data_IF_255940398327
#
_entry.id   IF_255940398327
#
_cell.length_a   1.000
_cell.length_b   1.000
_cell.length_c   1.000
_cell.angle_alpha   90.00
_cell.angle_beta   90.00
_cell.angle_gamma   90.00
#
_symmetry.space_group_name_H-M   'P 1'
#
loop_
_entity.id
_entity.type
_entity.pdbx_description
1 polymer ?
#
# COMPACT_ATOMS: atom_id res chain seq x y z
N UNK A 1 -0.83 14.80 -8.84
CA UNK A 1 0.27 13.66 -8.38
C UNK A 1 0.25 12.88 -9.30
N UNK A 2 1.57 12.46 -9.45
CA UNK A 2 2.26 11.64 -10.44
C UNK A 2 2.55 10.25 -9.44
N UNK A 3 2.40 9.58 -9.68
CA UNK A 3 2.47 8.02 -8.86
C UNK A 3 3.67 6.95 -9.84
N UNK A 4 4.70 6.61 -9.84
CA UNK A 4 5.64 5.45 -9.97
C UNK A 4 6.88 5.52 -9.56
N UNK A 5 7.44 4.29 -9.74
CA UNK A 5 8.55 3.66 -8.97
C UNK A 5 9.37 4.97 -9.02
N UNK A 6 10.45 4.49 -7.41
CA UNK A 6 10.74 5.23 -6.75
C UNK A 6 12.51 4.85 -7.48
N UNK A 7 13.31 6.10 -8.02
CA UNK A 7 14.71 6.20 -8.05
C UNK A 7 15.29 6.04 -7.13
N UNK A 8 16.47 5.51 -7.37
CA UNK A 8 17.71 5.44 -6.36
C UNK A 8 18.20 6.55 -5.93
N UNK A 9 18.33 8.28 -6.70
CA UNK A 9 18.40 9.59 -6.37
C UNK A 9 17.19 10.17 -5.36
N UNK A 10 16.22 9.46 -5.01
CA UNK A 10 15.04 10.04 -4.20
C UNK A 10 15.27 9.38 -3.02
N UNK A 11 16.44 8.36 -2.33
CA UNK A 11 16.60 7.85 -1.48
C UNK A 11 16.22 8.51 0.10
N UNK A 12 17.34 9.46 -0.25
CA UNK A 12 16.71 10.39 0.73
C UNK A 12 15.81 11.42 1.28
N UNK A 13 14.84 11.87 -0.20
CA UNK A 13 13.41 12.37 0.45
C UNK A 13 12.42 11.15 1.02
N UNK A 14 12.65 10.05 0.83
CA UNK A 14 12.41 8.98 1.02
C UNK A 14 12.59 8.84 2.64
N UNK A 15 13.68 8.64 3.07
CA UNK A 15 14.04 8.51 4.51
C UNK A 15 13.82 9.84 4.54
N UNK A 16 13.95 10.59 4.71
CA UNK A 16 13.35 11.59 5.49
C UNK A 16 11.59 11.80 5.62
N UNK A 17 10.97 11.44 4.59
CA UNK A 17 9.04 11.32 4.62
C UNK A 17 9.20 10.10 5.78
N UNK A 18 9.94 9.08 5.83
CA UNK A 18 9.78 7.96 6.92
C UNK A 18 10.22 8.57 8.02
N UNK A 19 11.26 9.39 8.64
CA UNK A 19 11.64 9.41 9.94
C UNK A 19 10.97 10.20 10.38
N UNK A 20 10.10 11.82 9.57
CA UNK A 20 9.39 12.47 10.27
C UNK A 20 8.09 12.00 10.67
N UNK A 21 7.74 10.91 9.98
CA UNK A 21 6.51 9.70 9.79
C UNK A 21 6.42 9.13 11.24
N UNK A 22 7.91 8.51 11.46
CA UNK A 22 8.18 8.24 12.94
C UNK A 22 8.09 8.85 14.19
N UNK A 23 9.00 10.00 13.77
CA UNK A 23 8.53 10.87 15.07
C UNK A 23 7.49 11.37 15.33
N UNK A 24 6.54 11.44 14.17
CA UNK A 24 4.97 11.93 14.38
C UNK A 24 4.31 10.88 14.61
N UNK A 25 4.25 9.36 14.69
CA UNK A 25 3.83 8.60 15.75
C UNK A 25 4.44 8.37 17.09
N UNK A 26 5.55 8.61 17.39
CA UNK A 26 6.32 8.52 18.52
C UNK A 26 5.08 10.09 19.22
N UNK A 27 5.33 11.14 18.91
CA UNK A 27 4.71 12.29 19.54
C UNK A 27 3.30 12.18 19.91
N UNK A 28 2.44 11.46 18.97
CA UNK A 28 1.34 10.71 19.13
C UNK A 28 0.96 9.45 20.12
N UNK A 29 2.11 8.88 20.40
CA UNK A 29 2.22 8.05 21.76
C UNK A 29 2.28 6.83 21.23
N UNK A 30 2.04 6.73 19.74
CA UNK A 30 1.99 5.07 19.04
C UNK A 30 3.26 4.50 18.91
N UNK A 31 3.24 3.56 19.44
CA UNK A 31 4.19 2.35 18.94
C UNK A 31 4.24 1.77 17.69
N UNK A 32 4.41 2.44 16.80
CA UNK A 32 4.63 1.97 15.49
C UNK A 32 5.91 2.19 14.97
N UNK A 33 6.77 1.42 14.10
CA UNK A 33 8.23 1.90 13.88
C UNK A 33 9.15 2.52 14.72
N UNK A 34 8.94 2.21 16.00
CA UNK A 34 9.99 3.04 17.16
C UNK A 34 10.94 2.07 17.21
N UNK A 35 11.84 0.62 16.47
CA UNK A 35 12.44 0.38 16.53
C UNK A 35 13.74 0.72 15.27
N UNK A 36 14.35 0.04 14.72
CA UNK A 36 14.99 0.04 14.06
C UNK A 36 14.28 0.21 12.04
N UNK A 37 13.61 -0.72 12.41
CA UNK A 37 12.26 -0.59 11.05
C UNK A 37 11.34 0.78 11.10
N UNK A 38 11.34 1.52 9.93
CA UNK A 38 12.03 1.18 8.59
C UNK A 38 12.86 2.04 8.37
N UNK A 39 14.23 1.13 7.98
CA UNK A 39 15.64 2.06 7.84
C UNK A 39 15.96 2.01 6.70
N UNK A 40 17.25 2.78 6.62
CA UNK A 40 17.69 2.94 4.93
C UNK A 40 17.72 1.61 3.94
N UNK A 41 18.65 0.66 4.46
CA UNK A 41 18.59 -1.24 3.91
C UNK A 41 17.14 -1.51 3.57
N UNK A 42 16.23 -1.49 4.40
CA UNK A 42 14.82 -1.61 4.06
C UNK A 42 14.17 -0.74 2.13
N UNK A 43 14.71 0.38 2.48
CA UNK A 43 14.10 1.25 1.24
C UNK A 43 14.91 0.82 0.36
N UNK A 44 16.20 0.93 0.54
CA UNK A 44 17.31 0.12 -0.59
C UNK A 44 17.02 -1.02 -1.22
N UNK A 45 16.60 -1.84 -0.24
CA UNK A 45 15.66 -3.11 -1.09
C UNK A 45 14.40 -2.89 -1.89
N UNK A 46 13.81 -2.05 -1.31
CA UNK A 46 12.13 -1.41 -2.14
C UNK A 46 12.70 -0.58 -3.30
N UNK A 47 14.03 -0.14 -3.40
CA UNK A 47 13.96 1.11 -4.68
C UNK A 47 14.70 -0.64 -5.84
N UNK A 48 15.68 -1.31 -5.40
CA UNK A 48 16.42 -2.06 -6.17
C UNK A 48 15.38 -3.07 -6.78
N UNK A 49 14.26 -3.60 -5.66
CA UNK A 49 13.02 -5.12 -6.48
C UNK A 49 12.01 -4.10 -7.08
N UNK A 50 12.02 -2.87 -7.28
CA UNK A 50 10.88 -2.22 -8.30
C UNK A 50 9.70 -2.47 -6.97
N UNK A 51 10.03 -2.43 -6.01
CA UNK A 51 8.67 -2.15 -5.06
C UNK A 51 8.56 -1.06 -4.64
N UNK A 52 9.56 0.13 -4.19
CA UNK A 52 9.65 1.14 -3.83
C UNK A 52 8.41 2.23 -5.00
N UNK A 53 7.56 2.95 -4.07
CA UNK A 53 6.37 3.94 -5.49
C UNK A 53 6.36 5.52 -4.71
N UNK A 54 6.59 5.97 -5.21
CA UNK A 54 6.73 7.54 -5.17
C UNK A 54 5.14 8.32 -5.42
N UNK A 55 4.80 9.16 -4.76
CA UNK A 55 4.10 9.93 -5.16
C UNK A 55 4.69 11.49 -5.28
N UNK A 56 4.64 12.38 -6.35
CA UNK A 56 5.10 13.74 -6.80
C UNK A 56 4.14 14.85 -6.61
N UNK A 57 4.34 15.63 -6.59
CA UNK A 57 3.69 16.53 -6.63
C UNK A 57 4.45 18.04 -6.80
N UNK A 58 4.81 18.80 -7.99
CA UNK A 58 5.28 19.78 -8.48
C UNK A 58 6.71 19.50 -8.53
N UNK A 59 7.38 18.71 -9.06
CA UNK A 59 8.48 17.60 -8.70
C UNK A 59 9.30 17.64 -7.31
N UNK A 60 8.62 17.26 -6.40
CA UNK A 60 8.57 16.83 -4.88
C UNK A 60 8.29 15.32 -4.72
N UNK A 61 9.16 14.87 -4.32
CA UNK A 61 8.50 13.10 -3.28
C UNK A 61 7.76 13.90 -1.94
N UNK A 62 6.29 13.71 -2.60
CA UNK A 62 5.32 13.57 -0.70
C UNK A 62 4.91 12.43 -0.65
N UNK A 63 4.75 11.77 -1.27
CA UNK A 63 4.54 10.17 -0.33
C UNK A 63 5.73 9.12 -1.21
N UNK A 64 5.73 8.26 -0.06
CA UNK A 64 5.78 6.86 0.22
C UNK A 64 5.07 5.62 0.30
N UNK A 65 5.40 4.64 -0.49
CA UNK A 65 4.92 3.28 0.07
C UNK A 65 5.91 1.93 -0.78
N UNK A 66 5.83 1.10 0.00
CA UNK A 66 6.47 -0.18 -0.71
C UNK A 66 5.15 -1.08 -0.92
N UNK A 67 5.17 -1.56 -1.58
CA UNK A 67 4.38 -2.75 -2.81
C UNK A 67 4.80 -3.98 -3.15
N UNK A 68 4.41 -4.81 -2.05
CA UNK A 68 4.32 -6.40 -2.25
C UNK A 68 3.63 -7.23 -3.38
N UNK A 69 3.63 -7.99 -4.09
CA UNK A 69 2.79 -8.93 -4.48
C UNK A 69 2.65 -10.17 -4.52
N UNK A 70 2.40 -10.53 -3.67
CA UNK A 70 2.25 -12.30 -3.59
C UNK A 70 1.77 -12.67 -1.87
N UNK A 71 2.15 -13.71 -1.31
CA UNK A 71 1.90 -14.59 -0.45
C UNK A 71 3.00 -13.69 0.90
N UNK A 72 2.42 -13.66 2.04
CA UNK A 72 3.79 -12.92 2.76
C UNK A 72 3.02 -13.60 4.54
N UNK A 73 3.78 -14.55 5.07
CA UNK A 73 3.40 -15.46 6.02
C UNK A 73 3.00 -14.85 7.15
N UNK A 74 3.18 -13.43 7.81
CA UNK A 74 2.74 -12.67 8.78
C UNK A 74 1.04 -12.41 8.08
N UNK A 75 0.81 -12.06 6.79
CA UNK A 75 -0.34 -11.98 6.57
C UNK A 75 -1.36 -13.77 6.41
N UNK A 76 -0.71 -14.64 5.73
CA UNK A 76 -1.53 -16.18 6.20
C UNK A 76 -1.58 -16.11 7.60
N UNK A 77 -0.86 -16.02 8.76
CA UNK A 77 -0.93 -16.12 10.00
C UNK A 77 -2.38 -15.24 10.78
N UNK A 78 -3.16 -14.62 9.83
CA UNK A 78 -4.07 -13.85 10.25
C UNK A 78 -5.01 -14.60 11.12
N UNK A 79 -5.39 -13.85 12.34
CA UNK A 79 -6.17 -14.22 13.76
C UNK A 79 -7.36 -13.60 14.25
N UNK A 80 -8.13 -13.55 14.92
CA UNK A 80 -9.04 -13.01 15.34
C UNK A 80 -10.15 -12.22 14.51
N UNK A 81 -10.10 -13.24 13.28
CA UNK A 81 -10.91 -12.77 12.18
C UNK A 81 -10.46 -13.71 10.97
N UNK A 82 -10.69 -13.33 9.57
CA UNK A 82 -10.41 -13.99 8.65
C UNK A 82 -10.31 -12.76 7.42
N UNK A 83 -9.79 -12.83 6.40
CA UNK A 83 -9.52 -12.55 4.96
C UNK A 83 -10.99 -12.82 4.25
N UNK A 84 -11.79 -11.92 3.90
CA UNK A 84 -13.51 -12.13 3.43
C UNK A 84 -12.75 -12.87 1.90
N UNK A 85 -11.47 -12.88 1.08
CA UNK A 85 -11.43 -13.14 -0.09
C UNK A 85 -10.31 -13.57 0.23
N UNK A 86 -10.03 -14.98 -0.10
CA UNK A 86 -8.81 -15.65 0.08
C UNK A 86 -7.92 -16.01 -1.50
N UNK A 87 -7.51 -15.04 -2.06
CA UNK A 87 -7.01 -15.15 -3.54
C UNK A 87 -5.64 -15.51 -3.12
N UNK A 88 -4.73 -16.30 -3.94
CA UNK A 88 -3.35 -16.76 -3.69
C UNK A 88 -2.40 -15.80 -4.04
N UNK A 89 -2.88 -14.67 -4.96
CA UNK A 89 -2.13 -13.69 -5.05
C UNK A 89 -2.69 -12.26 -4.66
N UNK A 90 -2.36 -11.62 -3.83
CA UNK A 90 -2.63 -10.19 -3.18
C UNK A 90 -1.47 -9.55 -3.40
N UNK A 91 -1.79 -7.94 -3.27
CA UNK A 91 -1.10 -6.59 -3.18
C UNK A 91 -1.35 -6.01 -1.37
N UNK A 92 0.09 -5.88 -0.92
CA UNK A 92 0.18 -5.35 -0.12
C UNK A 92 1.12 -4.24 0.32
N UNK A 93 0.63 -3.32 0.90
CA UNK A 93 1.27 -1.68 0.94
C UNK A 93 1.91 -1.85 2.19
N UNK A 94 2.95 -1.68 2.30
CA UNK A 94 3.98 -0.95 3.84
C UNK A 94 4.70 0.13 3.78
N UNK A 95 5.04 0.73 4.45
CA UNK A 95 5.56 1.95 4.44
C UNK A 95 5.04 2.81 4.08
N UNK A 96 3.64 2.95 4.39
CA UNK A 96 3.17 4.62 4.07
C UNK A 96 3.44 5.71 4.61
N UNK A 97 3.54 6.65 3.76
CA UNK A 97 4.51 7.68 4.72
C UNK A 97 4.14 8.95 3.63
N UNK A 98 3.32 10.08 3.99
CA UNK A 98 3.67 11.31 3.34
C UNK A 98 4.61 12.51 4.01
N UNK A 99 5.15 13.65 3.37
CA UNK A 99 6.03 14.23 4.11
C UNK A 99 5.13 14.81 4.73
N UNK A 100 5.85 15.89 5.81
CA UNK A 100 5.21 16.22 7.25
C UNK A 100 4.30 17.78 6.05
N UNK A 101 4.82 18.44 5.61
CA UNK A 101 4.08 19.48 5.02
C UNK A 101 2.88 19.63 4.25
N UNK A 102 2.65 18.38 3.74
CA UNK A 102 1.38 17.79 3.07
C UNK A 102 0.23 16.90 4.55
N UNK A 103 0.60 17.01 5.50
CA UNK A 103 -0.31 16.08 6.42
C UNK A 103 -1.92 16.90 6.50
N UNK A 104 -2.34 16.08 6.90
CA UNK A 104 -4.07 16.05 6.93
C UNK A 104 -4.80 16.61 5.56
N UNK A 105 -3.75 16.97 4.14
CA UNK A 105 -4.15 17.73 2.82
C UNK A 105 -4.97 15.91 2.33
N UNK A 106 -4.64 14.83 2.80
CA UNK A 106 -5.14 13.71 2.02
C UNK A 106 -4.39 13.19 1.14
N UNK A 107 -3.16 13.20 0.81
CA UNK A 107 -2.21 12.90 0.44
C UNK A 107 -2.01 11.60 -0.18
N UNK A 108 -1.77 10.65 1.42
CA UNK A 108 -2.24 9.30 1.62
C UNK A 108 -2.91 8.98 1.21
N UNK A 109 -4.22 9.38 1.51
CA UNK A 109 -5.54 8.81 0.50
C UNK A 109 -5.91 8.56 -1.01
N UNK A 110 -5.07 9.94 -1.67
CA UNK A 110 -4.85 10.29 -3.14
C UNK A 110 -3.70 9.45 -3.66
N UNK A 111 -2.99 9.03 -2.92
CA UNK A 111 -1.95 7.98 -3.19
C UNK A 111 -2.00 7.04 -3.39
N UNK A 112 -2.49 6.45 -2.17
CA UNK A 112 -3.28 4.73 -1.60
C UNK A 112 -3.78 4.29 -3.05
N UNK A 113 -4.86 5.38 -3.32
CA UNK A 113 -5.98 5.04 -4.25
C UNK A 113 -5.42 4.92 -6.03
N UNK A 114 -3.96 5.99 -6.10
CA UNK A 114 -4.22 5.88 -7.30
C UNK A 114 -2.84 4.42 -7.61
N UNK A 115 -2.44 4.21 -6.50
CA UNK A 115 -1.88 2.68 -6.06
C UNK A 115 -2.26 1.72 -6.71
N UNK A 116 -3.87 1.51 -6.12
CA UNK A 116 -4.82 0.45 -5.85
C UNK A 116 -4.85 0.47 -7.45
N UNK A 117 -5.15 1.32 -8.31
CA UNK A 117 -5.83 1.79 -9.56
C UNK A 117 -4.65 1.31 -10.93
N UNK A 118 -3.23 1.60 -10.08
CA UNK A 118 -1.68 1.30 -11.19
C UNK A 118 -1.73 -0.49 -10.70
N UNK A 119 -1.84 -0.61 -9.97
CA UNK A 119 -1.79 -2.83 -9.53
C UNK A 119 -2.90 -3.47 -10.24
N UNK A 120 -2.30 -4.30 -10.73
CA UNK A 120 -2.98 -5.33 -11.07
C UNK A 120 -3.49 -6.78 -9.92
N UNK A 121 -4.62 -7.23 -10.39
CA UNK A 121 -5.21 -8.35 -9.58
C UNK A 121 -6.89 -7.26 -8.36
N UNK A 122 -7.35 -8.20 -7.89
CA UNK A 122 -8.43 -7.56 -7.12
C UNK A 122 -8.33 -7.10 -5.68
N UNK A 123 -7.62 -8.18 -4.63
CA UNK A 123 -6.89 -8.36 -3.90
C UNK A 123 -5.90 -7.43 -3.08
N UNK A 124 -6.36 -6.38 -2.37
CA UNK A 124 -5.12 -5.73 -1.49
C UNK A 124 -5.70 -5.56 -0.49
N UNK A 125 -4.12 -5.83 0.28
CA UNK A 125 -4.28 -5.93 1.64
C UNK A 125 -3.51 -4.85 2.87
N UNK A 126 -4.01 -4.57 4.10
CA UNK A 126 -2.99 -3.58 4.27
C UNK A 126 -3.29 -3.73 6.18
N UNK A 127 -2.08 -3.67 6.60
CA UNK A 127 -2.03 -3.71 8.40
C UNK A 127 -2.24 -2.16 8.52
N UNK A 128 -2.59 -1.80 10.32
CA UNK A 128 -1.96 -0.70 10.83
C UNK A 128 -2.10 -0.69 12.39
N UNK A 129 -1.29 -0.20 13.07
CA UNK A 129 -1.39 0.00 14.55
C UNK A 129 -2.85 0.18 15.14
N UNK A 130 -3.38 -0.63 16.11
CA UNK A 130 -4.47 -0.09 16.45
C UNK A 130 -4.56 1.24 17.11
N UNK A 131 -3.74 2.00 17.47
CA UNK A 131 -3.81 3.64 17.79
C UNK A 131 -3.35 4.57 16.56
N UNK A 132 -3.48 3.86 15.71
CA UNK A 132 -3.00 4.68 14.48
C UNK A 132 -5.17 5.02 13.85
N UNK A 133 -5.46 5.81 14.65
CA UNK A 133 -6.74 5.84 14.06
C UNK A 133 -6.84 7.07 12.69
N UNK A 134 -5.68 7.10 12.19
CA UNK A 134 -5.57 8.48 10.80
C UNK A 134 -5.78 7.03 9.77
N UNK A 135 -4.74 6.40 9.98
CA UNK A 135 -4.72 5.17 8.67
C UNK A 135 -5.95 4.04 8.80
N UNK A 136 -6.06 4.15 9.70
CA UNK A 136 -7.78 3.49 9.95
C UNK A 136 -9.02 3.93 9.43
N UNK A 137 -8.91 5.71 9.40
CA UNK A 137 -9.64 6.24 8.52
C UNK A 137 -9.94 6.13 6.84
N UNK A 138 -8.19 6.48 6.68
CA UNK A 138 -7.99 6.31 5.49
C UNK A 138 -8.48 4.93 4.63
N UNK A 139 -8.15 4.24 5.25
CA UNK A 139 -8.34 2.45 4.55
C UNK A 139 -9.81 2.38 4.54
N UNK A 140 -10.58 3.20 5.76
CA UNK A 140 -12.21 2.85 5.29
C UNK A 140 -12.43 3.37 4.12
N UNK A 141 -12.35 4.42 4.40
CA UNK A 141 -12.63 6.20 3.19
C UNK A 141 -12.03 5.56 1.58
N UNK A 142 -11.34 4.24 1.63
CA UNK A 142 -10.84 3.75 0.66
C UNK A 142 -11.42 2.16 0.30
N UNK A 143 -12.15 1.75 1.05
CA UNK A 143 -13.37 0.59 1.07
C UNK A 143 -12.84 -0.44 1.34
N UNK A 144 -11.63 -0.32 2.35
CA UNK A 144 -10.82 -1.62 2.88
C UNK A 144 -11.98 -2.20 4.17
N UNK A 145 -11.82 -2.82 4.20
CA UNK A 145 -12.93 -3.96 5.67
C UNK A 145 -11.95 -4.34 6.58
N UNK A 146 -12.13 -4.38 7.90
CA UNK A 146 -11.67 -4.50 8.65
C UNK A 146 -11.87 -6.17 8.63
N UNK A 147 -10.75 -6.77 8.81
CA UNK A 147 -10.75 -8.67 8.78
C UNK A 147 -10.13 -9.45 10.04
N UNK A 148 -9.37 -8.60 11.51
CA UNK A 148 -8.95 -9.33 12.07
C UNK A 148 -7.24 -8.44 12.62
N UNK A 149 -6.62 -9.75 12.72
CA UNK A 149 -5.19 -9.37 13.29
C UNK A 149 -4.63 -10.27 12.83
N UNK A 150 -3.09 -9.29 12.56
CA UNK A 150 -1.84 -10.09 12.06
C UNK A 150 -0.36 -10.14 12.66
N UNK A 151 0.39 -10.85 13.10
CA UNK A 151 1.80 -10.69 13.94
C UNK A 151 2.69 -10.55 13.53
N UNK A 152 2.45 -8.91 13.04
CA UNK A 152 3.55 -8.06 12.24
C UNK A 152 4.26 -7.18 13.61
N UNK A 153 5.04 -6.61 14.14
CA UNK A 153 5.38 -6.29 15.07
C UNK A 153 5.00 -6.06 16.11
N UNK A 154 4.77 -7.47 16.92
CA UNK A 154 3.25 -7.47 17.69
C UNK A 154 2.41 -7.48 17.22
N UNK A 155 1.69 -7.10 16.95
CA UNK A 155 -0.12 -6.98 16.54
C UNK A 155 -0.36 -6.40 15.85
N UNK A 156 -1.31 -6.10 14.76
CA UNK A 156 -1.60 -5.09 13.72
C UNK A 156 -3.06 -5.33 13.27
N UNK A 157 -4.11 -4.09 13.31
CA UNK A 157 -5.01 -4.64 12.61
C UNK A 157 -5.16 -4.58 11.02
N UNK A 158 -5.83 -6.12 10.43
CA UNK A 158 -5.51 -6.37 9.10
C UNK A 158 -7.15 -5.79 8.60
N UNK A 159 -6.92 -5.04 7.21
CA UNK A 159 -7.61 -4.72 6.22
C UNK A 159 -7.98 -5.32 4.76
N UNK A 160 -8.61 -5.65 4.16
CA UNK A 160 -8.45 -6.14 2.88
C UNK A 160 -9.83 -5.14 2.44
N UNK A 161 -9.17 -4.62 0.84
CA UNK A 161 -9.99 -4.37 -0.20
C UNK A 161 -10.21 -5.18 -1.18
N UNK A 162 -11.07 -5.37 -2.15
CA UNK A 162 -11.67 -6.08 -2.94
C UNK A 162 -11.59 -4.92 -4.27
N UNK A 163 -10.85 -4.95 -4.86
CA UNK A 163 -11.31 -3.89 -6.25
C UNK A 163 -12.06 -4.60 -7.46
N UNK A 164 -13.37 -4.40 -7.65
CA UNK A 164 -14.04 -5.01 -8.48
C UNK A 164 -13.88 -4.37 -9.68
N UNK A 165 -13.83 -5.31 -11.00
CA UNK A 165 -13.84 -5.06 -12.00
C UNK A 165 -14.84 -4.00 -12.51
N UNK A 166 -14.79 -2.91 -13.33
CA UNK A 166 -15.61 -2.10 -13.94
C UNK A 166 -15.53 -3.02 -15.35
N UNK A 167 -17.45 -2.85 -15.05
CA UNK A 167 -17.66 -3.53 -16.78
C UNK A 167 -16.94 -3.05 -17.65
N UNK A 168 -16.96 -2.05 -18.02
CA UNK A 168 -15.78 -1.56 -18.88
C UNK A 168 -14.23 -2.49 -19.25
N UNK A 169 -13.93 -2.65 -18.35
CA UNK A 169 -12.63 -3.79 -18.08
C UNK A 169 -13.00 -5.53 -18.20
N UNK A 170 -14.50 -5.71 -17.71
CA UNK A 170 -14.90 -7.00 -18.36
C UNK A 170 -15.00 -6.80 -19.83
N UNK A 171 -15.35 -5.57 -20.36
CA UNK A 171 -15.72 -5.84 -21.94
C UNK A 171 -14.18 -5.91 -23.04
N UNK A 172 -12.94 -4.97 -22.34
CA UNK A 172 -11.81 -5.13 -22.78
C UNK A 172 -11.03 -6.74 -23.11
N UNK A 173 -11.41 -7.31 -21.38
CA UNK A 173 -10.64 -8.64 -22.00
C UNK A 173 -11.43 -9.05 -22.37
N UNK A 174 -12.70 -9.64 -22.80
CA UNK A 174 -13.75 -10.09 -23.75
C UNK A 174 -13.41 -10.31 -25.37
N UNK A 175 -13.01 -8.74 -25.05
CA UNK A 175 -12.58 -8.40 -26.93
C UNK A 175 -11.42 -9.08 -27.08
N UNK A 176 -10.09 -9.43 -26.36
CA UNK A 176 -8.90 -9.76 -26.33
C UNK A 176 -9.07 -11.26 -26.56
N UNK A 177 -9.84 -11.95 -25.98
CA UNK A 177 -9.80 -13.70 -25.94
C UNK A 177 -10.79 -13.56 -27.38
N UNK A 178 -12.05 -13.22 -27.63
CA UNK A 178 -12.67 -13.20 -28.66
C UNK A 178 -12.09 -13.15 -29.92
N UNK A 179 -10.99 -11.81 -30.11
CA UNK A 179 -10.18 -12.04 -30.88
C UNK A 179 -9.33 -13.71 -31.98
N UNK A 180 -8.90 -14.11 -30.73
CA UNK A 180 -8.58 -15.71 -31.21
C UNK A 180 -9.47 -15.99 -31.50
N UNK A 181 -10.58 -16.16 -31.20
CA UNK A 181 -11.62 -17.07 -32.10
C UNK A 181 -11.93 -16.74 -33.68
N UNK A 182 -11.88 -15.89 -33.91
CA UNK A 182 -12.15 -14.71 -34.91
C UNK A 182 -11.08 -14.96 -36.36
N UNK A 183 -9.67 -15.54 -35.55
CA UNK A 183 -9.00 -15.21 -36.52
C UNK A 183 -8.29 -16.56 -37.30
N UNK A 184 -9.04 -17.81 -37.52
CA UNK A 184 -9.30 -18.72 -37.91
C UNK A 184 -10.46 -19.16 -38.96
N UNK A 185 -10.38 -18.36 -39.99
CA UNK A 185 -11.18 -19.35 -41.09
C UNK A 185 -10.32 -18.47 -42.41
#
# INVERSE_FOLDING_TARGET
>A
MEIRLAHPNEMEAIVNILEDARAFLATSGINQWQGEYPNKEDIFDDILSGRGYVGIVDGKVVAYAAVHRGQEAEYEAIYEGKWQHNHPVYTTFHRIAAADEFRGQGIIQTFLQGLIEGQKGPDFRCDTHEQNKTMQHILKKLGYVYCGKVPIDGERLAYQKIKHKSERSLYQEISEDDRWLLGNN
#
